data_IF_338420257664
#
_entry.id   IF_338420257664
#
_cell.length_a   1.000
_cell.length_b   1.000
_cell.length_c   1.000
_cell.angle_alpha   90.00
_cell.angle_beta   90.00
_cell.angle_gamma   90.00
#
_symmetry.space_group_name_H-M   'P 1'
#
loop_
_entity.id
_entity.type
_entity.pdbx_description
1 polymer ?
#
# COMPACT_ATOMS: atom_id res chain seq x y z
N UNK A 1 -6.31 -18.63 40.15
CA UNK A 1 -5.24 -17.36 39.39
C UNK A 1 -5.29 -17.84 37.90
N UNK A 2 -6.25 -17.38 36.80
CA UNK A 2 -6.52 -17.87 35.76
C UNK A 2 -4.89 -17.44 34.77
N UNK A 3 -4.23 -18.34 34.19
CA UNK A 3 -2.77 -17.54 33.44
C UNK A 3 -3.42 -16.69 33.05
N UNK A 4 -2.69 -15.11 33.15
CA UNK A 4 -2.72 -14.27 31.68
C UNK A 4 -2.18 -14.62 30.51
N UNK A 5 -2.93 -14.49 29.76
CA UNK A 5 -2.52 -14.49 27.81
C UNK A 5 -1.44 -13.75 27.24
N UNK A 6 -0.76 -14.29 27.33
CA UNK A 6 0.74 -13.87 27.07
C UNK A 6 0.77 -13.04 25.74
N UNK A 7 -0.19 -13.64 24.57
CA UNK A 7 -0.58 -13.03 23.77
C UNK A 7 -1.50 -11.60 23.37
N UNK A 8 -2.23 -11.44 24.39
CA UNK A 8 -2.81 -9.82 24.41
C UNK A 8 -1.91 -9.04 24.56
N UNK A 9 -0.30 -9.04 25.63
CA UNK A 9 0.21 -8.26 25.93
C UNK A 9 1.51 -7.88 24.70
N UNK A 10 1.63 -8.56 23.95
CA UNK A 10 2.22 -8.51 22.57
C UNK A 10 1.76 -7.70 21.73
N UNK A 11 0.14 -7.71 21.51
CA UNK A 11 -0.73 -6.96 20.72
C UNK A 11 -0.55 -6.06 20.83
N UNK A 12 -1.04 -5.47 22.08
CA UNK A 12 -0.98 -4.07 22.79
C UNK A 12 -0.14 -2.83 22.58
N UNK A 13 1.77 -4.00 23.14
CA UNK A 13 2.70 -3.23 22.86
C UNK A 13 2.98 -2.68 21.34
N UNK A 14 2.87 -3.86 20.47
CA UNK A 14 2.69 -3.40 18.94
C UNK A 14 2.19 -2.33 18.92
N UNK A 15 1.04 -1.96 18.86
CA UNK A 15 0.09 -0.97 18.35
C UNK A 15 0.33 0.19 18.87
N UNK A 16 0.45 0.07 20.42
CA UNK A 16 1.01 1.22 21.08
C UNK A 16 2.62 1.80 20.59
N UNK A 17 3.25 1.05 19.81
CA UNK A 17 4.63 1.33 19.62
C UNK A 17 4.68 1.99 18.16
N UNK A 18 3.58 1.30 17.40
CA UNK A 18 3.21 2.04 15.96
C UNK A 18 2.41 3.59 15.97
N UNK A 19 2.10 4.03 17.63
CA UNK A 19 1.69 5.70 17.61
C UNK A 19 2.72 6.69 17.30
N UNK A 20 2.19 7.69 17.07
CA UNK A 20 3.34 8.98 16.33
C UNK A 20 4.43 8.37 15.30
N UNK A 21 5.00 7.64 14.92
CA UNK A 21 5.70 6.77 14.09
C UNK A 21 5.81 7.54 12.67
N UNK A 22 7.22 7.91 12.48
CA UNK A 22 6.73 8.08 11.02
C UNK A 22 6.26 7.41 10.27
N UNK A 23 6.48 7.02 9.29
CA UNK A 23 6.62 5.93 7.74
C UNK A 23 7.81 6.10 7.12
N UNK A 24 8.51 4.76 8.05
CA UNK A 24 9.94 4.08 7.39
C UNK A 24 10.03 3.38 6.50
N UNK A 25 10.21 3.37 5.17
CA UNK A 25 10.57 1.98 4.12
C UNK A 25 12.47 2.34 4.41
N UNK A 26 13.13 1.03 4.40
CA UNK A 26 14.54 1.00 3.90
C UNK A 26 15.06 2.42 4.44
N UNK A 27 15.14 2.72 5.76
CA UNK A 27 15.52 3.49 6.00
C UNK A 27 15.05 4.89 5.66
N UNK A 28 14.19 5.01 4.75
CA UNK A 28 14.16 6.64 4.34
C UNK A 28 12.30 7.04 4.97
N UNK A 29 12.37 8.07 5.92
CA UNK A 29 11.12 8.72 5.86
C UNK A 29 10.69 9.27 4.90
N UNK A 30 8.87 9.02 5.31
CA UNK A 30 8.05 9.51 4.30
C UNK A 30 7.02 10.38 5.53
N UNK A 31 6.64 11.69 4.82
CA UNK A 31 5.73 12.27 6.03
C UNK A 31 3.77 11.39 5.03
N UNK A 32 3.79 11.33 3.68
CA UNK A 32 2.85 10.68 3.54
C UNK A 32 2.50 9.19 3.52
N UNK A 33 1.33 9.01 4.05
CA UNK A 33 1.24 7.04 4.11
C UNK A 33 0.36 6.80 2.77
N UNK A 34 -0.01 7.81 1.80
CA UNK A 34 -0.68 7.52 0.41
C UNK A 34 0.15 7.56 -0.58
N UNK A 35 0.21 6.29 -1.30
CA UNK A 35 1.30 5.53 -2.05
C UNK A 35 0.24 5.85 -3.43
N UNK A 36 0.43 6.42 -4.58
CA UNK A 36 -0.29 6.73 -5.72
C UNK A 36 0.24 5.98 -6.51
N UNK A 37 -0.61 5.26 -7.86
CA UNK A 37 -0.53 4.43 -9.01
C UNK A 37 -0.64 5.67 -9.95
N UNK A 38 0.05 5.43 -11.28
CA UNK A 38 -0.24 6.76 -12.37
C UNK A 38 -0.83 5.56 -13.40
N UNK A 39 -1.34 4.68 -13.21
CA UNK A 39 -2.44 3.88 -14.07
C UNK A 39 -3.92 4.38 -14.21
N UNK A 40 -4.26 4.43 -15.90
CA UNK A 40 -5.76 4.23 -15.85
C UNK A 40 -5.89 6.23 -15.91
N UNK A 41 -4.96 6.75 -16.12
CA UNK A 41 -4.99 8.28 -15.89
C UNK A 41 -6.13 9.01 -17.37
N UNK A 42 -6.81 10.03 -17.87
CA UNK A 42 -7.00 10.36 -19.20
C UNK A 42 -6.23 11.01 -19.54
N UNK A 43 -5.05 11.57 -18.70
CA UNK A 43 -4.20 12.24 -19.22
C UNK A 43 -2.90 12.75 -18.60
N UNK A 44 -1.68 12.65 -18.85
CA UNK A 44 -0.60 12.93 -18.21
C UNK A 44 -0.70 14.23 -17.46
N UNK A 45 -1.40 14.93 -17.71
CA UNK A 45 -1.87 16.53 -16.68
C UNK A 45 -2.42 16.40 -15.99
N UNK A 46 -3.59 15.57 -16.00
CA UNK A 46 -4.77 14.92 -14.95
C UNK A 46 -3.89 14.18 -14.40
N UNK A 47 -2.71 13.21 -14.67
CA UNK A 47 -2.11 11.91 -13.06
C UNK A 47 -1.41 13.34 -12.62
N UNK A 48 -0.54 14.11 -13.44
CA UNK A 48 0.25 15.38 -12.75
C UNK A 48 -0.70 16.06 -11.33
N UNK A 49 -1.92 16.41 -12.09
CA UNK A 49 -2.21 17.55 -10.72
C UNK A 49 -3.10 16.44 -9.86
N UNK A 50 -3.42 15.07 -10.46
CA UNK A 50 -3.58 13.82 -8.73
C UNK A 50 -2.67 13.92 -8.26
N UNK A 51 -1.24 13.75 -8.39
CA UNK A 51 -0.44 13.65 -7.65
C UNK A 51 0.13 14.91 -6.91
N UNK A 52 0.28 15.97 -7.30
CA UNK A 52 -0.09 17.16 -6.43
C UNK A 52 -0.68 17.29 -5.22
N UNK A 53 -2.19 17.14 -6.01
CA UNK A 53 -3.20 17.08 -4.68
C UNK A 53 -3.40 15.95 -3.82
N UNK A 54 -2.78 14.86 -3.95
CA UNK A 54 -2.59 13.76 -3.27
C UNK A 54 -1.74 13.78 -1.86
N UNK A 55 -0.66 14.61 -2.04
CA UNK A 55 0.43 15.30 -1.15
C UNK A 55 1.26 13.75 -0.72
N UNK A 56 1.07 12.40 -2.31
CA UNK A 56 2.18 11.34 -2.09
C UNK A 56 3.36 11.97 -2.40
N UNK A 57 4.51 11.29 -1.98
CA UNK A 57 5.78 11.38 -2.04
C UNK A 57 6.61 9.98 -2.39
N UNK A 58 5.43 9.18 -3.05
CA UNK A 58 6.10 7.91 -3.10
C UNK A 58 4.83 7.65 -4.88
N UNK A 59 5.41 7.21 -5.82
CA UNK A 59 4.21 6.96 -7.41
C UNK A 59 5.26 6.00 -7.75
N UNK A 60 4.15 4.90 -7.72
CA UNK A 60 4.34 3.66 -8.57
C UNK A 60 3.93 3.95 -10.25
N UNK A 61 5.35 3.32 -10.97
CA UNK A 61 5.11 3.33 -12.41
C UNK A 61 5.48 1.92 -12.98
N UNK A 62 4.14 1.14 -14.00
CA UNK A 62 4.05 0.03 -14.57
C UNK A 62 5.43 0.04 -15.52
N UNK A 63 6.43 -0.29 -15.62
CA UNK A 63 7.57 -0.63 -16.36
C UNK A 63 7.37 -0.76 -17.85
N UNK A 64 5.91 -1.55 -18.39
CA UNK A 64 5.86 -1.89 -19.35
C UNK A 64 5.52 -0.36 -20.23
N UNK A 65 5.15 0.40 -19.33
CA UNK A 65 4.66 2.18 -19.59
C UNK A 65 5.90 2.94 -19.51
N UNK A 66 6.85 3.14 -18.95
CA UNK A 66 8.32 3.68 -19.03
C UNK A 66 8.74 3.28 -20.11
N UNK A 67 8.91 3.67 -21.96
CA UNK A 67 9.95 3.77 -22.43
C UNK A 67 11.41 4.08 -22.69
N UNK A 68 11.69 2.69 -22.33
CA UNK A 68 13.52 2.72 -21.87
C UNK A 68 13.71 2.30 -23.02
N UNK A 69 13.42 2.62 -24.49
CA UNK A 69 13.85 2.65 -25.55
C UNK A 69 14.42 3.37 -26.37
N UNK A 70 13.70 4.96 -26.06
CA UNK A 70 14.59 6.51 -26.41
C UNK A 70 13.81 6.50 -27.56
N UNK A 71 12.54 5.85 -27.67
CA UNK A 71 11.57 6.11 -29.04
C UNK A 71 10.26 6.72 -28.56
N UNK A 72 10.27 7.92 -29.24
CA UNK A 72 9.27 9.00 -28.94
C UNK A 72 8.13 8.19 -29.17
N UNK A 73 7.08 7.78 -28.23
CA UNK A 73 5.44 7.15 -28.06
C UNK A 73 5.16 8.58 -27.24
N UNK A 74 4.22 9.81 -27.90
CA UNK A 74 3.52 10.30 -27.01
C UNK A 74 2.76 10.00 -25.69
N UNK A 75 2.65 8.53 -25.19
CA UNK A 75 2.18 8.19 -24.48
C UNK A 75 3.35 7.30 -23.18
N UNK A 76 4.61 7.34 -23.91
CA UNK A 76 5.48 6.34 -23.42
C UNK A 76 6.34 7.02 -22.31
N UNK A 77 6.65 8.47 -22.08
CA UNK A 77 7.40 8.81 -21.53
C UNK A 77 6.32 9.37 -20.02
N UNK A 78 5.81 8.71 -19.53
CA UNK A 78 5.51 9.20 -18.19
C UNK A 78 6.43 9.56 -17.11
N UNK A 79 7.32 9.40 -17.13
CA UNK A 79 8.39 9.77 -16.51
C UNK A 79 8.82 11.59 -16.48
N UNK A 80 8.37 12.02 -17.55
CA UNK A 80 8.74 13.21 -17.84
C UNK A 80 7.32 14.17 -16.97
N UNK A 81 6.09 13.60 -16.55
CA UNK A 81 5.43 14.25 -15.91
C UNK A 81 5.37 14.31 -14.28
N UNK A 82 6.90 13.10 -13.73
CA UNK A 82 6.58 12.78 -12.39
C UNK A 82 8.37 13.71 -12.07
N UNK A 83 7.84 14.60 -11.20
CA UNK A 83 9.21 15.71 -10.50
C UNK A 83 9.71 14.38 -10.06
N UNK A 84 11.18 14.00 -10.36
CA UNK A 84 11.92 13.36 -9.46
C UNK A 84 12.69 13.79 -8.46
N UNK A 85 12.37 15.27 -8.11
CA UNK A 85 13.02 15.91 -7.08
C UNK A 85 12.07 15.80 -5.30
N UNK A 86 10.94 15.19 -5.91
CA UNK A 86 9.34 15.42 -4.97
C UNK A 86 9.04 13.89 -4.74
N UNK A 87 9.13 12.70 -5.86
CA UNK A 87 8.74 11.78 -5.91
C UNK A 87 9.68 10.74 -5.88
N UNK A 88 9.37 9.86 -4.78
CA UNK A 88 10.21 8.71 -5.13
C UNK A 88 9.24 7.98 -6.32
N UNK A 89 10.31 7.30 -7.32
CA UNK A 89 9.39 6.68 -8.48
C UNK A 89 10.13 5.21 -8.04
N UNK A 90 8.52 4.61 -8.10
CA UNK A 90 8.41 3.13 -7.44
C UNK A 90 8.68 2.39 -8.71
N UNK A 91 9.06 1.69 -9.31
CA UNK A 91 8.90 0.98 -10.98
C UNK A 91 8.11 -0.49 -10.36
N UNK A 92 6.88 -1.04 -10.85
CA UNK A 92 6.50 -2.35 -10.55
C UNK A 92 6.76 -3.39 -11.66
N UNK A 93 6.47 -4.13 -11.48
CA UNK A 93 6.61 -5.47 -12.54
C UNK A 93 5.30 -5.65 -12.96
N UNK A 94 4.61 -5.21 -13.09
CA UNK A 94 2.87 -5.55 -13.29
C UNK A 94 2.75 -5.95 -14.93
N UNK A 95 2.34 -7.13 -14.78
CA UNK A 95 2.11 -7.75 -16.21
C UNK A 95 3.37 -9.16 -16.38
N UNK A 96 4.26 -8.85 -15.29
CA UNK A 96 4.86 -10.32 -15.30
C UNK A 96 4.50 -11.64 -14.95
N UNK A 97 4.44 -12.98 -15.06
CA UNK A 97 3.91 -13.83 -15.53
C UNK A 97 4.36 -15.17 -14.42
N UNK A 98 5.66 -14.67 -14.11
CA UNK A 98 6.44 -15.36 -13.49
C UNK A 98 7.76 -14.78 -12.92
N UNK A 99 8.67 -15.71 -11.70
CA UNK A 99 9.81 -14.61 -11.08
C UNK A 99 10.66 -14.03 -12.55
N UNK A 100 10.98 -15.37 -13.28
CA UNK A 100 12.38 -14.49 -14.34
C UNK A 100 11.48 -12.92 -14.71
N UNK A 101 10.78 -13.55 -15.46
CA UNK A 101 10.53 -11.78 -15.78
C UNK A 101 10.38 -10.66 -15.49
N UNK A 102 9.59 -11.14 -13.55
CA UNK A 102 9.95 -9.84 -12.24
C UNK A 102 11.30 -9.47 -12.36
N UNK A 103 12.37 -10.37 -12.14
CA UNK A 103 13.96 -10.43 -11.97
C UNK A 103 13.80 -9.34 -13.04
N UNK A 104 14.00 -9.83 -14.51
CA UNK A 104 14.54 -9.23 -15.84
C UNK A 104 13.87 -7.87 -15.61
N UNK A 105 12.52 -7.67 -15.41
CA UNK A 105 11.91 -5.97 -15.42
C UNK A 105 12.74 -5.32 -14.29
N UNK A 106 12.70 -5.61 -12.92
CA UNK A 106 13.26 -4.96 -11.91
C UNK A 106 14.86 -4.49 -12.56
N UNK A 107 16.08 -5.22 -12.83
CA UNK A 107 17.41 -5.14 -13.67
C UNK A 107 17.19 -4.29 -14.67
N UNK A 108 16.29 -4.35 -15.64
CA UNK A 108 16.07 -2.74 -16.83
C UNK A 108 15.64 -1.61 -16.25
N UNK A 109 15.30 -1.94 -15.03
CA UNK A 109 14.61 -0.53 -14.39
C UNK A 109 15.86 0.13 -14.02
N UNK A 110 16.47 -0.30 -13.19
CA UNK A 110 17.75 -0.31 -12.19
C UNK A 110 18.80 0.34 -13.94
N UNK A 111 19.29 -0.78 -14.80
CA UNK A 111 19.81 -0.31 -15.83
C UNK A 111 19.43 0.83 -16.64
N UNK A 112 18.26 1.52 -16.83
CA UNK A 112 17.98 2.77 -17.16
C UNK A 112 17.79 3.46 -16.35
N UNK A 113 18.14 3.39 -15.26
CA UNK A 113 18.89 4.70 -14.20
C UNK A 113 17.93 4.76 -12.87
N UNK A 114 16.74 4.02 -12.90
CA UNK A 114 15.66 3.96 -12.03
C UNK A 114 16.59 3.45 -10.60
N UNK A 115 16.01 4.01 -9.42
CA UNK A 115 16.14 3.80 -8.33
C UNK A 115 16.24 1.78 -7.98
N UNK A 116 17.32 1.57 -7.22
CA UNK A 116 16.72 -0.06 -7.08
C UNK A 116 15.57 -0.32 -5.63
N UNK A 117 14.51 0.11 -6.39
CA UNK A 117 13.28 0.44 -5.47
C UNK A 117 12.14 -0.60 -6.68
N UNK A 118 11.49 -1.36 -5.84
CA UNK A 118 10.76 -2.07 -6.83
C UNK A 118 9.24 -2.84 -6.06
N UNK A 119 8.41 -2.49 -6.79
CA UNK A 119 7.03 -3.33 -6.12
C UNK A 119 6.85 -4.50 -7.40
N UNK A 120 7.04 -5.39 -6.19
CA UNK A 120 7.06 -6.45 -6.80
C UNK A 120 5.56 -7.30 -7.45
N UNK A 121 5.06 -7.29 -8.76
CA UNK A 121 3.58 -8.03 -8.93
C UNK A 121 4.02 -8.68 -10.09
N UNK A 122 3.45 -10.50 -9.11
CA UNK A 122 3.42 -10.86 -10.27
C UNK A 122 2.01 -11.91 -10.13
N UNK A 123 1.03 -11.69 -11.67
CA UNK A 123 -0.37 -11.94 -11.76
C UNK A 123 -0.49 -12.86 -13.06
N UNK A 124 -0.32 -14.07 -12.99
CA UNK A 124 -0.14 -14.83 -14.12
C UNK A 124 -2.14 -14.60 -14.99
N UNK A 125 -2.72 -14.69 -13.80
CA UNK A 125 -4.18 -14.36 -14.65
C UNK A 125 -4.15 -13.39 -15.12
N UNK A 126 -4.72 -13.17 -15.96
CA UNK A 126 -5.33 -11.54 -16.66
C UNK A 126 -6.32 -10.84 -16.10
N UNK A 127 -7.73 -11.58 -15.80
CA UNK A 127 -8.92 -11.69 -15.48
C UNK A 127 -8.79 -11.07 -13.74
N UNK A 128 -8.39 -11.75 -13.15
CA UNK A 128 -8.52 -11.20 -11.27
C UNK A 128 -7.24 -10.28 -11.17
N UNK A 129 -5.78 -10.87 -11.67
CA UNK A 129 -4.98 -10.01 -11.50
C UNK A 129 -4.44 -10.49 -9.57
N UNK A 130 -4.63 -11.62 -9.87
CA UNK A 130 -4.29 -12.04 -8.07
C UNK A 130 -2.78 -12.47 -8.59
N UNK A 131 -1.93 -12.27 -7.40
CA UNK A 131 -0.86 -12.28 -7.17
C UNK A 131 -0.20 -13.70 -7.12
N UNK A 132 0.55 -14.62 -7.94
CA UNK A 132 1.46 -15.66 -7.58
C UNK A 132 2.13 -15.66 -6.40
N UNK A 133 1.84 -16.49 -5.43
CA UNK A 133 2.43 -16.32 -3.77
C UNK A 133 3.97 -17.00 -3.85
N UNK A 134 3.91 -18.66 -4.92
CA UNK A 134 5.37 -19.06 -5.17
C UNK A 134 6.55 -18.13 -5.94
N UNK A 135 5.85 -17.43 -7.23
CA UNK A 135 6.64 -17.18 -8.23
C UNK A 135 7.32 -15.73 -7.35
N UNK A 136 5.88 -14.60 -6.79
CA UNK A 136 6.02 -13.84 -6.05
C UNK A 136 7.43 -14.12 -4.43
N UNK A 137 7.81 -15.10 -4.16
CA UNK A 137 8.48 -15.36 -2.85
C UNK A 137 9.58 -15.57 -3.48
N UNK A 138 9.95 -16.41 -4.63
CA UNK A 138 11.18 -16.19 -5.34
C UNK A 138 11.67 -15.64 -5.86
N UNK A 139 11.28 -14.38 -6.34
CA UNK A 139 11.85 -13.54 -7.23
C UNK A 139 11.98 -12.10 -6.19
N UNK A 140 11.42 -12.34 -4.53
CA UNK A 140 11.29 -11.63 -3.39
C UNK A 140 12.68 -11.73 -3.09
N UNK A 141 13.24 -13.02 -2.93
CA UNK A 141 14.56 -13.61 -2.40
C UNK A 141 15.67 -13.11 -3.44
N UNK A 142 15.55 -13.48 -4.41
CA UNK A 142 16.64 -12.89 -5.83
C UNK A 142 16.75 -11.83 -5.92
N UNK A 143 15.74 -10.53 -5.50
CA UNK A 143 15.97 -9.22 -5.83
C UNK A 143 16.40 -9.00 -4.74
N UNK A 144 15.98 -9.03 -3.57
CA UNK A 144 16.52 -9.05 -2.18
C UNK A 144 18.35 -9.25 -1.73
N UNK A 145 18.44 -10.47 -2.33
CA UNK A 145 19.92 -10.56 -2.36
C UNK A 145 20.85 -9.95 -3.74
N UNK A 146 20.01 -8.67 -4.70
CA UNK A 146 21.06 -8.17 -5.96
C UNK A 146 20.44 -7.11 -5.24
N UNK A 147 19.96 -6.53 -3.89
CA UNK A 147 20.30 -4.94 -3.40
C UNK A 147 19.16 -4.62 -3.85
N UNK A 148 17.89 -5.17 -4.41
CA UNK A 148 16.88 -4.37 -4.00
C UNK A 148 16.06 -4.08 -3.45
N UNK A 149 15.46 -3.22 -3.05
CA UNK A 149 14.72 -2.56 -2.24
C UNK A 149 13.06 -2.90 -2.30
N UNK A 150 12.42 -3.80 -2.04
CA UNK A 150 11.40 -5.17 -2.58
C UNK A 150 10.01 -4.55 -1.61
N UNK A 151 9.03 -3.97 -2.56
CA UNK A 151 7.70 -3.78 -2.16
C UNK A 151 6.74 -5.34 -2.81
N UNK A 152 6.74 -6.33 -1.95
CA UNK A 152 5.71 -7.15 -2.68
C UNK A 152 4.16 -6.94 -2.62
N UNK A 153 3.64 -7.10 -4.08
CA UNK A 153 2.05 -7.55 -3.77
C UNK A 153 1.88 -8.43 -3.96
N UNK A 154 0.71 -9.04 -2.52
CA UNK A 154 0.45 -10.28 -2.00
C UNK A 154 -0.81 -10.37 -1.85
N UNK A 155 -1.46 -11.81 -2.19
CA UNK A 155 -2.81 -11.84 -1.32
C UNK A 155 -2.69 -11.56 0.01
N UNK A 156 -3.52 -11.63 0.48
CA UNK A 156 -3.46 -11.07 2.22
C UNK A 156 -3.62 -12.30 2.49
N UNK A 157 -2.33 -12.78 3.42
CA UNK A 157 -1.85 -14.42 3.69
C UNK A 157 -0.98 -13.59 4.38
N UNK A 158 -0.88 -13.96 5.52
CA UNK A 158 -0.47 -14.12 6.92
C UNK A 158 1.29 -14.76 7.02
N UNK A 159 0.83 -15.94 6.22
CA UNK A 159 1.80 -17.00 6.65
C UNK A 159 3.30 -16.80 4.90
N UNK A 160 2.29 -15.76 4.03
CA UNK A 160 3.07 -15.29 2.63
C UNK A 160 4.10 -14.30 3.68
N UNK A 161 3.45 -13.41 4.21
CA UNK A 161 4.19 -11.93 4.63
C UNK A 161 4.63 -12.18 5.75
N UNK A 162 4.88 -13.12 6.40
CA UNK A 162 6.23 -13.12 7.13
C UNK A 162 7.10 -13.96 6.61
N UNK A 163 7.31 -14.78 5.47
CA UNK A 163 8.22 -15.32 4.55
C UNK A 163 9.08 -14.51 4.10
N UNK A 164 7.89 -13.38 3.26
CA UNK A 164 8.73 -12.80 2.49
C UNK A 164 9.69 -10.95 3.51
N UNK A 165 9.18 -10.99 4.85
CA UNK A 165 9.97 -10.09 5.82
C UNK A 165 11.03 -11.18 6.01
N UNK A 166 11.06 -12.19 6.47
CA UNK A 166 12.49 -13.08 7.12
C UNK A 166 13.11 -13.24 5.91
N UNK A 167 12.98 -13.46 4.01
CA UNK A 167 13.58 -13.02 3.35
C UNK A 167 13.99 -11.50 3.15
N UNK A 168 13.79 -10.77 4.00
CA UNK A 168 14.18 -9.34 3.87
C UNK A 168 13.41 -8.07 3.22
N UNK A 169 12.17 -8.39 2.57
CA UNK A 169 11.64 -7.51 1.88
C UNK A 169 11.37 -6.29 3.29
N UNK A 170 11.16 -4.84 2.24
CA UNK A 170 11.50 -3.56 2.70
C UNK A 170 9.99 -3.15 3.50
N UNK A 171 8.64 -3.88 3.25
CA UNK A 171 7.23 -3.63 3.48
C UNK A 171 6.75 -5.31 3.20
N UNK A 172 5.16 -5.48 3.18
CA UNK A 172 4.62 -6.32 2.66
C UNK A 172 3.27 -5.60 2.02
N UNK A 173 2.72 -6.02 1.21
CA UNK A 173 1.66 -4.83 0.63
C UNK A 173 0.39 -6.35 0.27
N UNK A 174 -0.28 -6.51 1.33
CA UNK A 174 -1.78 -7.16 1.05
C UNK A 174 -2.55 -6.75 0.25
N UNK A 175 -3.25 -7.13 -0.60
CA UNK A 175 -4.34 -6.77 -1.22
C UNK A 175 -5.70 -6.74 -0.26
N UNK A 176 -6.20 -5.42 -0.42
CA UNK A 176 -7.39 -5.35 0.46
C UNK A 176 -8.97 -6.12 -0.44
N UNK A 177 -8.85 -5.81 -1.99
CA UNK A 177 -9.48 -6.87 -3.04
C UNK A 177 -9.04 -7.02 -4.12
N UNK A 178 -9.22 -7.59 -5.23
CA UNK A 178 -8.71 -7.44 -6.50
C UNK A 178 -8.14 -6.56 -7.22
N UNK A 179 -7.38 -5.78 -8.00
CA UNK A 179 -6.60 -4.72 -8.56
C UNK A 179 -7.91 -3.89 -9.26
N UNK A 180 -8.39 -3.16 -9.38
CA UNK A 180 -8.78 -2.11 -9.83
C UNK A 180 -10.90 -2.54 -9.44
N UNK A 181 -11.31 -3.39 -8.62
CA UNK A 181 -12.30 -3.93 -8.61
C UNK A 181 -13.14 -2.85 -7.51
N UNK A 182 -12.83 -2.19 -6.92
CA UNK A 182 -13.28 -0.91 -5.96
C UNK A 182 -13.60 -1.16 -4.61
N UNK A 183 -13.64 -2.93 -4.82
CA UNK A 183 -14.48 -3.43 -3.70
C UNK A 183 -14.15 -3.25 -2.03
N UNK A 184 -13.32 -2.55 -1.52
CA UNK A 184 -12.47 -2.19 -0.47
C UNK A 184 -11.89 -3.24 0.16
N UNK A 185 -12.37 -3.60 1.40
CA UNK A 185 -11.15 -4.10 2.45
C UNK A 185 -11.73 -5.56 2.77
N UNK A 186 -12.13 -6.39 1.78
CA UNK A 186 -12.48 -7.65 1.84
C UNK A 186 -11.85 -8.83 2.31
N UNK A 187 -10.55 -8.59 2.54
CA UNK A 187 -9.88 -9.36 3.51
C UNK A 187 -9.07 -8.67 4.62
N UNK A 188 -10.18 -7.75 5.28
CA UNK A 188 -9.77 -7.11 6.62
C UNK A 188 -8.80 -8.14 7.73
N UNK A 189 -9.74 -9.35 7.80
CA UNK A 189 -9.41 -9.63 9.33
C UNK A 189 -7.88 -10.18 8.78
N UNK A 190 -7.63 -10.61 7.67
CA UNK A 190 -6.03 -11.32 7.20
C UNK A 190 -5.11 -10.26 7.43
N UNK A 191 -5.89 -9.05 6.91
CA UNK A 191 -4.44 -7.88 6.70
C UNK A 191 -4.81 -7.26 8.29
N UNK A 192 -5.80 -7.93 9.29
CA UNK A 192 -5.08 -7.24 10.83
C UNK A 192 -4.29 -8.34 11.08
N UNK A 193 -4.23 -9.61 10.83
CA UNK A 193 -2.80 -10.67 11.52
C UNK A 193 -1.87 -10.11 11.17
N UNK A 194 -1.67 -9.97 9.66
CA UNK A 194 -0.05 -9.45 9.04
C UNK A 194 -0.01 -8.50 9.79
N UNK A 195 -1.00 -7.05 10.07
CA UNK A 195 -0.90 -5.68 10.90
C UNK A 195 0.18 -6.35 12.33
N UNK A 196 -0.57 -7.06 13.19
CA UNK A 196 -0.14 -7.49 14.18
C UNK A 196 0.82 -8.85 14.47
N UNK A 197 1.49 -9.03 13.46
CA UNK A 197 2.59 -9.62 13.11
C UNK A 197 3.78 -9.25 12.43
N UNK A 198 3.60 -8.48 11.48
CA UNK A 198 5.14 -7.91 10.68
C UNK A 198 5.56 -6.92 11.52
N UNK A 199 7.04 -6.81 11.11
CA UNK A 199 7.87 -6.56 11.35
C UNK A 199 8.47 -5.20 10.66
N UNK A 200 7.65 -5.27 9.29
CA UNK A 200 8.07 -4.40 8.05
C UNK A 200 6.74 -3.48 8.24
N UNK A 201 6.50 -2.55 7.53
CA UNK A 201 5.58 -1.36 7.50
C UNK A 201 4.56 -2.33 6.42
N UNK A 202 3.46 -2.43 7.02
CA UNK A 202 2.05 -2.75 6.25
C UNK A 202 1.49 -1.63 5.10
N UNK A 203 1.75 -1.71 3.50
CA UNK A 203 0.92 -1.44 2.82
C UNK A 203 -0.19 -1.71 2.60
N UNK A 204 -1.44 -1.37 2.26
CA UNK A 204 -2.60 -2.64 2.14
C UNK A 204 -2.94 -1.62 0.47
N UNK A 205 -3.13 -2.61 -0.26
CA UNK A 205 -2.68 -2.43 -2.20
C UNK A 205 -3.55 -2.95 -2.35
N UNK A 206 -4.25 -2.54 -3.77
CA UNK A 206 -5.21 -3.02 -4.39
C UNK A 206 -6.57 -2.94 -4.01
N UNK A 207 -8.01 -2.48 -4.94
CA UNK A 207 -9.48 -3.00 -4.29
C UNK A 207 -9.66 -1.33 -3.41
N UNK A 208 -9.15 -0.24 -3.31
CA UNK A 208 -9.25 0.60 -2.54
C UNK A 208 -10.21 1.35 -3.00
N UNK A 209 -11.79 1.79 -3.44
CA UNK A 209 -12.47 2.44 -4.15
C UNK A 209 -13.18 3.41 -3.90
N UNK A 210 -13.23 3.93 -2.62
CA UNK A 210 -13.21 4.86 -1.44
C UNK A 210 -12.43 5.74 -1.01
N UNK A 211 -12.73 6.58 -0.73
CA UNK A 211 -11.18 7.22 0.20
C UNK A 211 -12.04 6.96 2.20
N UNK A 212 -13.02 6.57 2.30
CA UNK A 212 -13.48 5.70 3.32
C UNK A 212 -12.58 4.22 3.83
N UNK A 213 -12.22 3.55 2.67
CA UNK A 213 -11.51 2.48 2.62
C UNK A 213 -9.98 2.38 2.66
N UNK A 214 -9.41 3.72 2.08
CA UNK A 214 -8.55 4.20 3.07
C UNK A 214 -7.95 4.69 4.38
N UNK A 215 -9.03 4.98 5.08
CA UNK A 215 -9.28 5.46 6.46
C UNK A 215 -9.32 4.00 7.44
N UNK A 216 -10.13 3.59 6.68
CA UNK A 216 -10.63 2.22 7.65
C UNK A 216 -9.26 1.13 7.53
N UNK A 217 -8.54 1.09 6.16
CA UNK A 217 -6.92 0.18 6.49
C UNK A 217 -6.29 1.16 7.61
N UNK A 218 -5.90 2.23 7.45
CA UNK A 218 -5.17 3.21 8.29
C UNK A 218 -5.64 2.77 9.90
N UNK A 219 -7.33 3.17 10.15
CA UNK A 219 -7.65 2.60 11.32
C UNK A 219 -7.65 1.44 12.11
N UNK A 220 -7.37 0.81 11.33
CA UNK A 220 -7.12 -0.82 11.14
C UNK A 220 -5.28 -1.18 12.02
N UNK A 221 -4.54 -0.02 11.39
CA UNK A 221 -3.13 -0.09 12.18
C UNK A 221 -1.82 -0.50 10.71
N UNK A 222 -2.67 -0.17 9.15
CA UNK A 222 -1.96 -0.30 8.16
C UNK A 222 -0.44 0.77 8.51
N UNK A 223 0.15 0.82 7.84
CA UNK A 223 1.29 1.87 7.87
C UNK A 223 1.12 3.18 6.61
N UNK A 224 0.18 2.17 5.65
CA UNK A 224 -0.02 3.00 3.76
C UNK A 224 -1.01 2.50 3.83
N UNK A 225 -1.35 3.34 2.53
CA UNK A 225 -2.28 2.40 1.41
C UNK A 225 -1.78 2.98 0.18
N UNK A 226 -2.11 2.02 -1.06
CA UNK A 226 -1.72 1.96 -2.19
C UNK A 226 -2.82 2.45 -3.12
N UNK A 227 -3.05 3.69 -3.61
CA UNK A 227 -4.50 3.66 -4.46
C UNK A 227 -3.97 4.68 -6.13
N UNK A 228 -4.87 3.71 -6.97
CA UNK A 228 -4.90 3.96 -8.21
C UNK A 228 -5.71 4.80 -8.90
N UNK A 229 -6.47 2.99 -9.35
CA UNK A 229 -7.81 3.34 -9.65
C UNK A 229 -9.00 3.77 -9.80
N UNK A 230 -9.31 3.99 -8.62
CA UNK A 230 -10.25 4.89 -7.45
C UNK A 230 -10.03 6.60 -7.64
N UNK A 231 -8.85 6.84 -7.68
CA UNK A 231 -8.80 8.13 -8.14
C UNK A 231 -8.35 8.27 -9.74
N UNK A 232 -7.88 7.69 -10.29
CA UNK A 232 -7.23 8.23 -11.80
C UNK A 232 -9.08 8.05 -12.92
N UNK A 233 -9.61 7.69 -12.50
CA UNK A 233 -10.96 7.07 -13.22
C UNK A 233 -12.35 8.05 -12.53
N UNK A 234 -12.09 8.66 -11.48
CA UNK A 234 -13.10 9.43 -10.65
C UNK A 234 -13.31 10.85 -12.04
N UNK A 235 -14.35 11.66 -12.13
CA UNK A 235 -14.35 12.68 -12.53
C UNK A 235 -14.05 13.55 -12.53
N UNK A 236 -13.34 13.90 -11.33
CA UNK A 236 -12.48 14.65 -10.74
C UNK A 236 -11.26 13.99 -10.05
N UNK A 237 -10.36 13.61 -10.50
CA UNK A 237 -8.82 12.85 -10.20
C UNK A 237 -8.05 13.99 -9.02
N UNK A 238 -8.03 15.17 -9.58
CA UNK A 238 -7.71 16.03 -8.24
C UNK A 238 -8.30 16.34 -6.92
N UNK A 239 -9.82 16.30 -7.06
CA UNK A 239 -10.67 16.47 -5.42
C UNK A 239 -10.50 15.05 -5.44
N UNK A 240 -10.39 13.70 -5.91
CA UNK A 240 -10.66 12.13 -5.24
C UNK A 240 -9.25 11.97 -5.07
N UNK A 241 -7.43 12.84 -5.26
CA UNK A 241 -6.89 12.63 -4.74
C UNK A 241 -6.77 13.64 -3.21
N UNK A 242 -7.17 14.29 -2.94
CA UNK A 242 -7.05 15.00 -1.85
C UNK A 242 -8.25 14.58 -1.20
N UNK A 243 -8.86 14.07 -1.34
CA UNK A 243 -9.93 12.99 -0.61
C UNK A 243 -9.50 12.11 0.36
N UNK A 244 -8.83 11.14 -0.42
CA UNK A 244 -7.63 10.39 -0.22
C UNK A 244 -6.74 10.90 0.53
N UNK A 245 -5.96 11.60 0.63
CA UNK A 245 -5.00 12.09 1.10
C UNK A 245 -5.46 12.59 2.79
N UNK A 246 -7.00 13.12 2.68
CA UNK A 246 -7.48 13.74 3.79
C UNK A 246 -8.20 12.20 4.58
N UNK A 247 -8.51 11.35 3.99
CA UNK A 247 -9.10 10.24 4.85
C UNK A 247 -7.49 8.88 5.20
N UNK A 248 -6.46 9.17 4.85
CA UNK A 248 -5.44 8.35 5.41
C UNK A 248 -4.69 9.36 6.33
N UNK A 249 -5.05 10.59 6.31
CA UNK A 249 -4.40 11.75 7.33
C UNK A 249 -5.74 11.64 8.50
N UNK A 250 -6.81 11.43 8.64
CA UNK A 250 -7.90 10.85 9.68
C UNK A 250 -8.12 9.48 9.75
N UNK A 251 -8.08 8.54 9.25
CA UNK A 251 -7.52 7.09 9.62
C UNK A 251 -6.23 6.61 10.83
N UNK A 252 -5.49 7.24 10.08
CA UNK A 252 -4.13 7.38 10.88
C UNK A 252 -4.07 8.41 12.30
N UNK A 253 -4.78 9.07 12.10
CA UNK A 253 -5.09 10.01 13.50
C UNK A 253 -6.04 9.67 14.41
N UNK A 254 -7.06 8.91 14.07
CA UNK A 254 -7.88 8.20 14.94
C UNK A 254 -6.98 6.72 15.28
N UNK A 255 -6.20 5.78 14.79
CA UNK A 255 -5.68 5.09 14.89
C UNK A 255 -4.55 5.56 16.36
N UNK A 256 -3.94 6.37 16.33
CA UNK A 256 -3.18 7.10 16.85
C UNK A 256 -3.17 7.62 18.50
N UNK A 257 -4.91 8.44 18.03
CA UNK A 257 -5.68 8.15 19.20
C UNK A 257 -6.24 7.45 19.95
N UNK A 258 -6.12 5.80 19.55
CA UNK A 258 -6.71 5.31 19.75
C UNK A 258 -8.22 4.61 19.67
N UNK A 259 -8.97 4.40 18.72
CA UNK A 259 -10.36 3.83 18.43
C UNK A 259 -10.94 3.07 19.89
N UNK A 260 -11.85 2.86 20.24
CA UNK A 260 -12.56 2.73 21.38
C UNK A 260 -13.36 1.31 20.81
N UNK A 261 -13.01 0.40 21.67
CA UNK A 261 -13.70 -1.23 21.13
C UNK A 261 -15.52 -1.01 20.58
N UNK A 262 -15.39 -1.73 19.62
CA UNK A 262 -17.08 -2.13 19.28
C UNK A 262 -17.82 -3.02 21.14
N UNK A 263 -18.55 -2.44 21.08
CA UNK A 263 -19.44 -2.89 22.13
C UNK A 263 -20.91 -3.70 21.43
N UNK A 264 -21.53 -4.66 22.25
CA UNK A 264 -22.71 -5.45 21.58
C UNK A 264 -23.55 -4.58 21.76
N UNK A 265 -23.83 -4.25 23.04
CA UNK A 265 -24.73 -3.31 23.87
C UNK A 265 -24.32 -1.58 24.02
N UNK A 266 -25.95 -1.37 23.97
CA UNK A 266 -25.91 0.15 24.13
C UNK A 266 -25.47 0.85 25.06
N UNK A 267 -24.33 1.62 25.82
CA UNK A 267 -23.96 2.58 26.94
C UNK A 267 -24.42 4.33 26.60
N UNK A 268 -25.15 4.45 27.89
CA UNK A 268 -25.71 5.51 27.14
C UNK A 268 -24.85 6.77 27.72
N UNK A 269 -24.51 7.93 26.73
CA UNK A 269 -24.05 8.84 27.32
C UNK A 269 -23.95 9.99 28.09
N UNK A 270 -25.07 10.20 28.99
CA UNK A 270 -25.82 10.82 29.86
C UNK A 270 -26.68 9.84 30.60
N UNK A 271 -26.42 10.06 32.14
CA UNK A 271 -27.01 9.72 33.39
C UNK A 271 -28.85 9.68 32.89
N UNK A 272 -28.99 8.43 32.38
CA UNK A 272 -30.76 8.50 32.89
C UNK A 272 -31.37 8.52 33.74
N UNK A 273 -31.04 8.88 35.04
CA UNK A 273 -31.48 8.99 35.82
C UNK A 273 -31.29 10.30 37.11
N UNK A 274 -30.46 10.67 36.26
CA UNK A 274 -29.51 11.99 37.48
C UNK A 274 -30.84 13.43 37.11
N UNK A 275 -32.39 13.17 36.70
CA UNK A 275 -33.00 14.17 37.07
C UNK A 275 -34.12 13.47 37.83
N UNK A 276 -34.24 12.85 38.30
CA UNK A 276 -35.14 12.08 39.22
C UNK A 276 -35.13 11.83 40.58
N UNK A 277 -34.00 12.40 41.36
CA UNK A 277 -33.46 12.75 42.58
C UNK A 277 -33.63 14.09 42.90
#
# INVERSE_FOLDING_TARGET
MKPCRAGAISRYWRVMSLRNQPLVIAGRTFRSRLILGTGKFSSPEAMRGALEASGAEMVTVALRRADLSGKKDPFANILEFIDPGRFLVLPNTSGALNAAEAVRLARLAAAAGLPKWIKLEIHPDPRYLLPDPVETFKAAEQLVQEGFTVLPYINADPVLAKRLQDAGTATVMPLGSPIGSNQGLQTREQIRIIIEQATVPVVVDAGLGAPSHAAQALELGADAVLVNTAIAIADDPNRMAAAFKMAVEAGRAAFEAGLPAAQEEASATSPLTAFLE
#
